data_IF_321062951848
#
_entry.id   IF_321062951848
#
_cell.length_a   1.000
_cell.length_b   1.000
_cell.length_c   1.000
_cell.angle_alpha   90.00
_cell.angle_beta   90.00
_cell.angle_gamma   90.00
#
_symmetry.space_group_name_H-M   'P 1'
#
loop_
_entity.id
_entity.type
_entity.pdbx_description
1 polymer ?
#
# COMPACT_ATOMS: atom_id res chain seq x y z
N UNK A 1 10.02 18.83 -2.40
CA UNK A 1 8.83 18.61 -2.16
C UNK A 1 8.27 17.27 -3.06
N UNK A 2 7.87 16.49 -2.35
CA UNK A 2 6.60 15.32 -3.06
C UNK A 2 5.55 16.03 -3.53
N UNK A 3 5.50 15.50 -4.72
CA UNK A 3 4.35 16.11 -5.40
C UNK A 3 3.40 14.87 -5.19
N UNK A 4 1.69 15.36 -4.43
CA UNK A 4 0.93 14.50 -3.92
C UNK A 4 -0.17 14.60 -4.94
N UNK A 5 -0.92 13.30 -5.56
CA UNK A 5 -2.29 13.30 -6.46
C UNK A 5 -3.12 12.59 -5.81
N UNK A 6 -4.47 13.42 -5.74
CA UNK A 6 -6.09 12.77 -5.12
C UNK A 6 -6.48 11.94 -5.73
N UNK A 7 -6.41 10.85 -5.35
CA UNK A 7 -7.58 9.62 -5.88
C UNK A 7 -8.45 9.21 -5.80
N UNK A 8 -9.81 8.48 -6.11
CA UNK A 8 -11.00 8.41 -5.75
C UNK A 8 -10.51 6.90 -5.09
N UNK A 9 -10.74 6.51 -4.22
CA UNK A 9 -11.19 5.43 -3.64
C UNK A 9 -12.91 5.15 -3.16
N UNK A 10 -13.21 3.26 -3.23
CA UNK A 10 -14.43 3.42 -2.77
C UNK A 10 -14.83 3.58 -1.71
N UNK A 11 -15.85 4.44 -0.96
CA UNK A 11 -15.99 4.54 0.22
C UNK A 11 -16.16 3.52 0.81
N UNK A 12 -16.64 2.44 0.97
CA UNK A 12 -16.57 1.24 1.43
C UNK A 12 -15.04 0.36 1.69
N UNK A 13 -13.91 0.79 0.70
CA UNK A 13 -12.82 0.76 0.52
C UNK A 13 -12.26 1.20 2.01
N UNK A 14 -12.18 2.35 2.30
CA UNK A 14 -11.76 3.36 2.85
C UNK A 14 -12.59 3.09 4.44
N UNK A 15 -13.95 2.68 4.08
CA UNK A 15 -14.47 2.35 5.77
C UNK A 15 -13.72 0.95 6.62
N UNK A 16 -13.36 -0.06 5.20
CA UNK A 16 -12.57 -1.00 6.17
C UNK A 16 -11.15 -0.60 6.59
N UNK A 17 -10.33 0.03 5.54
CA UNK A 17 -9.25 0.66 6.18
C UNK A 17 -9.28 1.11 7.59
N UNK A 18 -10.30 1.86 7.60
CA UNK A 18 -10.45 2.60 8.89
C UNK A 18 -11.13 1.76 10.01
N UNK A 19 -11.77 1.09 9.85
CA UNK A 19 -11.71 -0.28 10.82
C UNK A 19 -10.89 -1.15 11.18
N UNK A 20 -9.89 -1.47 10.16
CA UNK A 20 -8.31 -2.35 10.54
C UNK A 20 -7.73 -1.04 11.35
N UNK A 21 -7.58 -0.21 11.11
CA UNK A 21 -7.19 0.68 12.10
C UNK A 21 -7.18 1.15 13.08
N UNK A 22 -8.70 0.93 13.18
CA UNK A 22 -9.01 1.13 14.79
C UNK A 22 -8.88 -0.31 15.26
N UNK A 23 -8.80 -1.32 14.85
CA UNK A 23 -9.17 -2.91 15.52
C UNK A 23 -7.44 -2.98 15.51
N UNK A 24 -7.04 -2.35 15.01
CA UNK A 24 -5.04 -3.60 15.30
C UNK A 24 -4.15 -1.87 15.66
N UNK A 25 -4.24 -1.25 16.83
CA UNK A 25 -3.80 -0.15 16.92
C UNK A 25 -1.98 -0.17 17.01
N UNK A 26 -1.75 -1.69 17.24
CA UNK A 26 -0.80 -2.16 17.08
C UNK A 26 0.10 -1.87 15.62
N UNK A 27 -0.25 -1.52 14.47
CA UNK A 27 -0.14 -1.11 13.40
C UNK A 27 0.70 0.34 13.44
N UNK A 28 -0.34 1.22 14.23
CA UNK A 28 0.59 2.86 14.26
C UNK A 28 0.50 3.48 12.95
N UNK A 29 -0.69 3.24 12.41
CA UNK A 29 -1.25 3.84 11.82
C UNK A 29 -1.66 5.66 12.11
N UNK A 30 -2.03 6.22 11.86
CA UNK A 30 -2.62 7.85 12.49
C UNK A 30 -3.52 8.06 11.51
N UNK A 31 -3.79 7.63 10.50
CA UNK A 31 -4.70 7.75 9.19
C UNK A 31 -4.98 6.64 8.35
N UNK A 32 -6.33 6.51 7.53
CA UNK A 32 -6.23 5.88 6.64
C UNK A 32 -5.18 6.04 5.51
N UNK A 33 -5.17 7.22 5.22
CA UNK A 33 -4.02 8.33 3.79
C UNK A 33 -2.64 7.52 4.32
N UNK A 34 -2.34 7.04 4.95
CA UNK A 34 -0.55 6.69 6.00
C UNK A 34 -1.11 5.73 5.50
N UNK A 35 -1.93 4.29 5.84
CA UNK A 35 -1.90 3.21 5.52
C UNK A 35 -1.97 2.83 3.84
N UNK A 36 -2.63 4.04 3.88
CA UNK A 36 -2.81 3.54 1.54
C UNK A 36 -1.44 3.82 1.25
N UNK A 37 -0.96 4.98 1.49
CA UNK A 37 0.54 4.81 0.96
C UNK A 37 1.18 3.81 1.51
N UNK A 38 1.00 3.31 2.66
CA UNK A 38 2.39 2.42 3.17
C UNK A 38 2.02 1.15 2.01
N UNK A 39 0.67 0.96 2.15
CA UNK A 39 0.20 -1.19 1.32
C UNK A 39 0.08 -0.37 -0.48
N UNK A 40 0.09 0.62 -0.70
CA UNK A 40 0.71 0.83 -2.11
C UNK A 40 2.33 0.99 -1.92
N UNK A 41 2.80 1.57 -1.62
CA UNK A 41 4.33 1.38 -1.68
C UNK A 41 4.88 0.09 -1.64
N UNK A 42 4.23 -0.37 -0.91
CA UNK A 42 4.79 -2.12 -0.56
C UNK A 42 4.10 -2.72 -1.72
N UNK A 43 3.57 -2.84 -2.32
CA UNK A 43 2.65 -3.30 -3.67
C UNK A 43 3.64 -3.01 -4.74
N UNK A 44 4.01 -1.99 -4.70
CA UNK A 44 4.60 -1.35 -6.06
C UNK A 44 5.98 -2.01 -6.01
N UNK A 45 6.29 -1.94 -4.63
CA UNK A 45 7.92 -2.50 -4.68
C UNK A 45 7.96 -3.99 -5.02
N UNK A 46 6.78 -4.70 -4.35
CA UNK A 46 6.75 -6.09 -4.50
C UNK A 46 6.52 -6.06 -6.19
N UNK A 47 5.82 -5.94 -6.71
CA UNK A 47 5.73 -5.62 -8.26
C UNK A 47 7.05 -5.38 -8.75
N UNK A 48 7.97 -4.73 -8.77
CA UNK A 48 9.03 -3.90 -9.56
C UNK A 48 10.05 -4.96 -8.93
N UNK A 49 10.22 -5.49 -7.72
CA UNK A 49 11.09 -6.17 -7.59
C UNK A 49 10.90 -7.98 -7.79
N UNK A 50 9.85 -8.08 -8.15
CA UNK A 50 9.48 -9.45 -8.85
C UNK A 50 9.65 -9.51 -9.75
N UNK A 51 10.06 -8.27 -10.92
CA UNK A 51 10.22 -8.34 -12.45
C UNK A 51 11.68 -8.11 -13.01
N UNK A 52 11.96 -8.15 -11.94
CA UNK A 52 14.10 -8.12 -12.17
C UNK A 52 14.34 -9.92 -12.18
N UNK A 53 14.02 -10.73 -11.69
CA UNK A 53 14.06 -12.37 -11.24
C UNK A 53 13.91 -13.14 -12.04
N UNK A 54 13.41 -12.91 -13.31
CA UNK A 54 12.68 -13.98 -14.66
C UNK A 54 14.00 -13.71 -15.51
N UNK A 55 15.09 -13.43 -15.29
CA UNK A 55 16.37 -14.08 -16.64
C UNK A 55 17.62 -14.02 -16.37
N UNK A 56 17.64 -15.00 -15.64
CA UNK A 56 19.02 -15.80 -14.81
C UNK A 56 18.88 -17.25 -14.89
N UNK A 57 18.94 -18.40 -15.81
CA UNK A 57 19.16 -19.33 -15.45
C UNK A 57 18.02 -20.65 -16.20
N UNK A 58 18.14 -20.74 -17.55
CA UNK A 58 17.76 -21.82 -17.98
C UNK A 58 19.11 -22.17 -19.23
N UNK A 59 19.61 -23.23 -18.96
CA UNK A 59 20.81 -24.54 -18.42
C UNK A 59 21.52 -24.81 -19.58
#
# INVERSE_FOLDING_TARGET
>A
MPQYRTVRLPEELVKTVKKIIEEKKELGYRSHSEFIIDATRRRVEKLLTTSQNTSEGEK
#
